data_IF_680040341645
#
_entry.id   IF_680040341645
#
_cell.length_a   1.000
_cell.length_b   1.000
_cell.length_c   1.000
_cell.angle_alpha   90.00
_cell.angle_beta   90.00
_cell.angle_gamma   90.00
#
_symmetry.space_group_name_H-M   'P 1'
#
loop_
_entity.id
_entity.type
_entity.pdbx_description
1 polymer ?
#
# COMPACT_ATOMS: atom_id res chain seq x y z
N UNK A 1 -1.68 -6.00 -21.67
CA UNK A 1 -1.36 -6.87 -21.09
C UNK A 1 -2.02 -6.53 -19.38
N UNK A 2 -2.03 -7.34 -18.54
CA UNK A 2 -2.49 -7.21 -17.24
C UNK A 2 -1.42 -7.10 -16.47
N UNK A 3 -0.72 -6.74 -15.66
CA UNK A 3 0.10 -6.52 -14.73
C UNK A 3 -0.86 -6.80 -12.89
N UNK A 4 -0.38 -7.48 -11.86
CA UNK A 4 -0.45 -7.18 -10.65
C UNK A 4 0.86 -6.89 -10.00
N UNK A 5 0.40 -5.97 -9.27
CA UNK A 5 1.50 -5.36 -8.05
C UNK A 5 1.18 -5.34 -6.70
N UNK A 6 1.97 -5.71 -5.92
CA UNK A 6 1.54 -5.22 -4.61
C UNK A 6 2.72 -4.43 -3.93
N UNK A 7 2.23 -4.13 -2.79
CA UNK A 7 2.87 -3.48 -1.99
C UNK A 7 2.31 -3.74 -0.39
N UNK A 8 3.24 -3.75 0.53
CA UNK A 8 3.45 -4.20 2.14
C UNK A 8 3.79 -3.08 2.98
N UNK A 9 3.28 -2.74 3.99
CA UNK A 9 4.34 -2.56 4.89
C UNK A 9 4.37 -3.85 5.91
N UNK A 10 4.26 -4.40 5.32
CA UNK A 10 4.88 -6.15 6.64
C UNK A 10 5.09 -6.02 7.71
N UNK A 11 4.49 -6.06 8.58
CA UNK A 11 4.24 -5.64 10.19
C UNK A 11 4.94 -6.55 11.20
N UNK A 12 5.16 -8.34 10.03
CA UNK A 12 5.74 -9.47 10.50
C UNK A 12 6.97 -9.44 10.82
N UNK A 13 7.92 -8.51 9.92
CA UNK A 13 9.30 -8.34 9.88
C UNK A 13 10.07 -7.02 10.47
N UNK A 14 9.37 -6.67 10.81
CA UNK A 14 9.26 -5.70 12.04
C UNK A 14 10.19 -6.08 13.28
N UNK A 15 11.39 -6.37 13.66
CA UNK A 15 12.21 -6.64 14.53
C UNK A 15 11.74 -6.47 15.92
N UNK A 16 12.00 -7.17 16.77
CA UNK A 16 11.67 -7.31 18.13
C UNK A 16 11.27 -6.04 18.95
N UNK A 17 12.35 -5.24 18.12
CA UNK A 17 12.55 -3.83 18.96
C UNK A 17 11.15 -2.64 18.53
N UNK A 18 10.50 -2.92 18.00
CA UNK A 18 9.21 -2.65 17.11
C UNK A 18 8.29 -2.82 18.81
N UNK A 19 8.32 -2.18 19.91
CA UNK A 19 7.86 -2.25 21.22
C UNK A 19 6.71 -1.17 22.05
N UNK A 20 6.63 -0.27 20.53
CA UNK A 20 5.67 1.00 21.12
C UNK A 20 5.27 1.82 19.73
N UNK A 21 4.30 2.78 19.98
CA UNK A 21 3.73 3.40 19.08
C UNK A 21 4.44 3.94 18.21
N UNK A 22 5.68 4.61 19.40
CA UNK A 22 6.31 5.53 18.33
C UNK A 22 7.46 4.89 17.55
N UNK A 23 7.93 3.52 17.60
CA UNK A 23 8.86 2.88 17.03
C UNK A 23 7.82 2.25 15.85
N UNK A 24 6.93 2.19 15.94
CA UNK A 24 5.66 1.00 14.90
C UNK A 24 5.90 2.47 14.00
N UNK A 25 5.27 4.17 14.34
CA UNK A 25 5.05 4.88 13.33
C UNK A 25 6.55 5.29 12.74
N UNK A 26 7.46 5.38 13.76
CA UNK A 26 8.62 5.24 12.53
C UNK A 26 8.88 4.08 11.57
N UNK A 27 8.90 2.87 11.81
CA UNK A 27 9.15 2.05 11.34
C UNK A 27 7.64 1.49 9.65
N UNK A 28 6.62 2.27 10.03
CA UNK A 28 5.63 2.45 8.68
C UNK A 28 5.88 3.22 7.76
N UNK A 29 6.86 4.34 8.52
CA UNK A 29 6.96 5.55 7.71
C UNK A 29 8.50 4.87 7.04
N UNK A 30 9.47 4.34 7.42
CA UNK A 30 10.30 3.89 6.78
C UNK A 30 10.06 2.32 5.54
N UNK A 31 9.41 1.84 6.27
CA UNK A 31 8.49 0.60 5.13
C UNK A 31 8.03 1.83 3.75
N UNK A 32 6.90 2.58 3.72
CA UNK A 32 6.39 3.23 3.10
C UNK A 32 7.36 3.88 1.92
N UNK A 33 8.63 4.32 2.49
CA UNK A 33 10.22 5.12 1.53
C UNK A 33 11.03 3.99 1.03
N UNK A 34 10.93 2.74 1.56
CA UNK A 34 11.96 2.12 1.10
C UNK A 34 12.00 0.46 0.36
N UNK A 35 10.40 -0.13 0.54
CA UNK A 35 9.89 -0.86 0.06
C UNK A 35 9.31 -0.43 -1.56
N UNK A 36 9.09 -1.47 -2.33
CA UNK A 36 9.19 -1.19 -3.67
C UNK A 36 7.73 -2.38 -3.98
N UNK A 37 7.11 -1.52 -4.76
CA UNK A 37 5.93 -2.27 -5.36
C UNK A 37 6.59 -4.15 -6.22
N UNK A 38 5.94 -4.72 -5.81
CA UNK A 38 6.71 -5.88 -6.37
C UNK A 38 5.83 -7.15 -7.34
N UNK A 39 5.96 -7.56 -8.61
CA UNK A 39 4.87 -7.99 -9.66
C UNK A 39 4.32 -9.33 -8.81
N UNK A 40 3.26 -9.77 -9.01
CA UNK A 40 2.54 -11.00 -8.45
C UNK A 40 1.89 -11.65 -9.99
N UNK A 41 2.06 -12.93 -9.72
CA UNK A 41 1.07 -13.71 -10.75
C UNK A 41 0.04 -13.09 -10.84
N UNK A 42 -0.51 -13.27 -11.96
CA UNK A 42 -2.08 -12.61 -12.20
C UNK A 42 -3.09 -13.63 -13.20
N UNK A 43 -3.96 -13.61 -12.69
CA UNK A 43 -5.20 -14.81 -13.42
C UNK A 43 -6.47 -13.81 -14.08
N UNK A 44 -7.04 -13.92 -15.17
CA UNK A 44 -7.79 -13.38 -15.68
C UNK A 44 -8.87 -13.37 -14.12
N UNK A 45 -9.45 -13.77 -14.05
CA UNK A 45 -9.88 -14.11 -11.99
C UNK A 45 -9.86 -12.76 -11.30
N UNK A 46 -8.78 -12.75 -11.39
CA UNK A 46 -7.71 -11.75 -10.50
C UNK A 46 -8.44 -10.16 -11.30
N UNK A 47 -7.99 -10.13 -12.53
CA UNK A 47 -8.76 -8.68 -12.71
C UNK A 47 -9.82 -8.24 -12.63
N UNK A 48 -11.39 -8.96 -12.60
CA UNK A 48 -11.95 -8.70 -12.09
C UNK A 48 -12.61 -8.66 -11.04
N UNK A 49 -11.75 -8.85 -9.93
CA UNK A 49 -12.07 -8.79 -8.60
C UNK A 49 -11.30 -7.71 -7.93
N UNK A 50 -10.37 -6.86 -8.76
CA UNK A 50 -9.72 -5.38 -8.04
C UNK A 50 -10.16 -4.17 -9.31
N UNK A 51 -11.34 -4.35 -9.61
CA UNK A 51 -11.85 -2.96 -10.21
C UNK A 51 -12.66 -1.98 -9.37
N UNK A 52 -12.71 -2.15 -8.05
CA UNK A 52 -13.37 -1.54 -6.69
C UNK A 52 -13.22 -0.11 -6.77
N UNK A 53 -11.72 0.30 -7.09
CA UNK A 53 -11.24 1.62 -6.41
C UNK A 53 -10.49 2.13 -7.98
N UNK A 54 -10.79 3.43 -8.00
CA UNK A 54 -9.93 4.60 -8.57
C UNK A 54 -8.31 4.50 -7.85
N UNK A 55 -7.63 5.36 -8.38
CA UNK A 55 -6.19 5.01 -7.50
C UNK A 55 -6.44 6.45 -6.54
N UNK A 56 -7.35 7.39 -6.54
CA UNK A 56 -7.60 8.29 -5.53
C UNK A 56 -8.48 8.15 -4.15
N UNK A 57 -9.52 6.90 -4.96
CA UNK A 57 -10.07 6.64 -3.68
C UNK A 57 -9.38 5.35 -3.07
N UNK A 58 -8.43 4.37 -3.96
CA UNK A 58 -7.61 3.46 -2.92
C UNK A 58 -6.77 4.21 -2.25
N UNK A 59 -6.10 5.29 -2.57
CA UNK A 59 -5.12 6.27 -1.76
C UNK A 59 -5.80 6.62 -0.70
N UNK A 60 -6.86 7.05 -0.90
CA UNK A 60 -7.59 7.54 0.59
C UNK A 60 -8.27 6.56 1.03
N UNK A 61 -8.87 5.06 0.86
CA UNK A 61 -8.96 3.88 1.59
C UNK A 61 -7.85 3.73 2.62
N UNK A 62 -6.37 3.96 1.82
CA UNK A 62 -5.21 3.78 2.89
C UNK A 62 -4.83 4.74 4.13
N UNK A 63 -5.02 6.03 3.87
CA UNK A 63 -4.99 6.54 4.68
C UNK A 63 -6.16 6.85 5.75
N UNK A 64 -7.27 6.27 5.36
CA UNK A 64 -8.14 6.11 6.38
C UNK A 64 -7.84 4.81 7.48
N UNK A 65 -6.97 4.32 6.41
CA UNK A 65 -6.99 2.88 7.65
C UNK A 65 -5.56 2.94 8.39
N UNK A 66 -4.81 3.73 7.91
CA UNK A 66 -3.48 4.43 8.46
C UNK A 66 -3.69 5.92 9.92
N UNK A 67 -4.80 6.19 9.52
CA UNK A 67 -5.47 7.39 10.34
C UNK A 67 -6.23 6.33 11.93
N UNK A 68 -6.83 5.48 11.64
CA UNK A 68 -7.10 4.29 12.59
C UNK A 68 -6.28 4.38 13.79
N UNK A 69 -5.10 3.56 13.13
CA UNK A 69 -3.67 3.38 13.88
C UNK A 69 -3.30 4.62 14.29
N UNK A 70 -3.27 5.75 13.68
CA UNK A 70 -2.07 7.05 14.15
C UNK A 70 -3.17 8.25 14.03
N UNK A 71 -4.08 8.11 15.04
CA UNK A 71 -5.07 9.06 15.07
C UNK A 71 -4.47 10.34 15.29
N UNK A 72 -3.74 10.51 16.59
CA UNK A 72 -2.73 11.76 16.56
C UNK A 72 -1.75 12.37 15.45
N UNK A 73 -1.57 11.83 14.97
CA UNK A 73 -0.53 12.28 14.15
C UNK A 73 -0.66 12.29 12.60
N UNK A 74 -1.68 12.93 12.01
CA UNK A 74 -2.40 12.94 10.78
C UNK A 74 -1.62 13.14 9.81
N UNK A 75 -0.15 14.25 9.87
CA UNK A 75 0.72 14.89 8.47
C UNK A 75 1.55 13.72 8.61
N UNK A 76 1.76 12.75 9.85
CA UNK A 76 2.28 11.39 9.25
C UNK A 76 1.76 10.26 8.50
N UNK A 77 0.56 10.13 9.42
CA UNK A 77 -0.11 9.35 8.71
C UNK A 77 -0.26 9.33 6.37
N UNK A 78 -0.54 10.88 6.58
CA UNK A 78 -0.72 11.16 4.91
C UNK A 78 0.85 10.79 4.46
N UNK A 79 1.46 11.27 4.84
CA UNK A 79 3.26 10.88 3.99
C UNK A 79 3.45 9.35 4.06
N UNK A 80 2.81 8.40 5.35
CA UNK A 80 3.31 6.95 4.98
C UNK A 80 2.53 6.67 3.96
N UNK A 81 0.40 7.66 3.75
CA UNK A 81 -0.13 7.01 2.69
C UNK A 81 0.38 7.29 1.76
N UNK A 82 0.91 8.39 1.27
CA UNK A 82 1.34 8.72 -0.14
C UNK A 82 2.50 8.35 -0.63
N UNK A 83 3.55 8.08 0.16
CA UNK A 83 4.90 7.16 -0.36
C UNK A 83 4.59 6.34 -1.71
N UNK A 84 3.92 5.38 -1.33
CA UNK A 84 3.97 3.93 -2.24
C UNK A 84 2.95 4.25 -3.56
N UNK A 85 2.11 5.29 -3.32
CA UNK A 85 1.32 5.93 -4.28
C UNK A 85 2.37 6.91 -5.47
N UNK A 86 3.18 7.77 -4.62
CA UNK A 86 4.37 8.30 -5.63
C UNK A 86 4.83 7.39 -6.33
N UNK A 87 5.69 6.53 -5.68
CA UNK A 87 6.00 5.39 -6.71
C UNK A 87 5.54 4.75 -7.43
N UNK A 88 4.22 4.38 -6.95
CA UNK A 88 3.37 3.81 -7.81
C UNK A 88 3.55 4.64 -9.36
N UNK A 89 3.38 5.88 -9.30
CA UNK A 89 2.92 6.94 -10.20
C UNK A 89 4.15 7.07 -11.18
N UNK A 90 5.04 7.31 -10.47
CA UNK A 90 6.35 7.03 -10.89
C UNK A 90 6.51 5.71 -11.95
N UNK A 91 6.84 4.76 -11.71
CA UNK A 91 6.64 3.36 -11.94
C UNK A 91 5.75 2.82 -13.32
N UNK A 92 4.16 3.62 -13.03
CA UNK A 92 3.50 3.51 -14.62
C UNK A 92 4.12 4.45 -15.62
N UNK A 93 4.39 5.79 -14.97
CA UNK A 93 4.88 6.76 -16.08
C UNK A 93 6.42 5.82 -16.78
N UNK A 94 7.26 5.17 -16.16
CA UNK A 94 8.35 4.82 -16.60
C UNK A 94 8.26 3.50 -17.46
N UNK A 95 7.07 2.82 -16.95
CA UNK A 95 6.61 1.52 -17.71
C UNK A 95 5.41 1.67 -18.74
N UNK A 96 5.14 2.99 -18.99
CA UNK A 96 4.23 3.37 -20.07
C UNK A 96 2.32 2.50 -19.63
N UNK A 97 2.59 2.16 -18.36
CA UNK A 97 1.25 1.40 -17.81
C UNK A 97 0.40 2.70 -17.34
N UNK A 98 -1.02 1.69 -17.45
CA UNK A 98 -2.35 2.35 -17.01
C UNK A 98 -2.92 1.90 -15.86
N UNK A 99 -3.00 2.14 -14.41
CA UNK A 99 -4.20 2.07 -13.45
C UNK A 99 -5.48 1.08 -13.83
N UNK A 100 -5.34 0.40 -13.79
CA UNK A 100 -7.00 0.02 -14.25
C UNK A 100 -7.82 -0.43 -12.71
N UNK A 101 -7.51 -0.64 -11.44
CA UNK A 101 -8.47 -0.30 -10.31
C UNK A 101 -7.25 -1.60 -9.58
N UNK A 102 -7.50 -1.18 -8.11
CA UNK A 102 -6.69 -1.95 -6.93
C UNK A 102 -7.68 -2.10 -5.69
N UNK A 103 -7.09 -3.16 -5.09
CA UNK A 103 -7.54 -3.03 -3.53
C UNK A 103 -7.08 -3.03 -2.24
N UNK A 104 -7.25 -2.44 -1.29
CA UNK A 104 -6.60 -2.51 0.32
C UNK A 104 -7.38 -3.55 1.35
N UNK A 105 -6.25 -4.34 1.80
CA UNK A 105 -6.80 -5.43 2.92
C UNK A 105 -5.81 -4.50 3.76
N UNK A 106 -6.34 -5.18 5.46
CA UNK A 106 -6.88 -3.93 5.92
C UNK A 106 -5.52 -4.09 7.55
N UNK A 107 -5.12 -2.99 8.13
CA UNK A 107 -4.49 -2.81 9.57
C UNK A 107 -5.62 -3.34 10.69
N UNK A 108 -5.71 -4.74 10.87
CA UNK A 108 -6.60 -5.17 12.21
C UNK A 108 -5.68 -5.48 13.08
N UNK A 109 -5.31 -4.64 14.48
CA UNK A 109 -4.26 -5.56 15.17
C UNK A 109 -2.99 -6.07 15.14
N UNK A 110 -2.25 -6.39 16.28
CA UNK A 110 -0.91 -6.59 16.44
C UNK A 110 -0.08 -7.86 15.18
N UNK A 111 -0.88 -8.41 14.68
CA UNK A 111 -0.57 -9.33 13.07
C UNK A 111 -0.88 -9.29 12.00
N UNK A 112 -1.93 -8.48 11.31
CA UNK A 112 -2.33 -7.85 10.04
C UNK A 112 -1.53 -7.25 8.90
N UNK A 113 -0.96 -8.34 8.07
CA UNK A 113 -0.05 -7.74 6.88
C UNK A 113 -0.87 -6.85 6.10
N UNK A 114 -0.44 -5.65 6.49
CA UNK A 114 -1.26 -4.57 5.03
C UNK A 114 -0.76 -4.50 4.14
N UNK A 115 -1.78 -4.92 2.77
CA UNK A 115 -1.46 -4.92 1.51
C UNK A 115 -2.26 -4.15 0.72
N UNK A 116 -1.80 -3.76 0.21
CA UNK A 116 -2.05 -3.22 -1.59
C UNK A 116 -1.83 -3.42 -2.67
N UNK A 117 -2.86 -3.87 -3.51
CA UNK A 117 -2.66 -4.64 -4.63
C UNK A 117 -3.16 -3.71 -5.59
N UNK A 118 -2.97 -3.37 -6.69
CA UNK A 118 -3.26 -2.73 -8.27
C UNK A 118 -3.04 -3.48 -9.22
N UNK A 119 -3.94 -3.29 -10.20
CA UNK A 119 -4.08 -4.06 -11.59
C UNK A 119 -3.67 -2.82 -12.61
N UNK A 120 -2.38 -3.03 -13.19
CA UNK A 120 -2.21 -2.34 -14.41
C UNK A 120 -2.05 -2.82 -15.94
N UNK A 121 -2.55 -1.98 -16.70
CA UNK A 121 -2.44 -2.62 -18.13
C UNK A 121 -1.26 -1.58 -19.13
N UNK A 122 -0.40 -2.48 -19.33
CA UNK A 122 0.78 -2.45 -20.71
C UNK A 122 0.25 -2.76 -21.81
#
# INVERSE_FOLDING_TARGET
MFSLYQFSYDEHNWGDEVDSQETAEAMMLHMAHTRSWESRPISDEVVNRYNGFSLPELEAAVLDGILEYMPSNKALAAEIAHAPFHKLQEKLTQEGGQFVGGSFYEFEGNHNDTLIYVVVAT
#
